data_IF_931451735130
#
_entry.id   IF_931451735130
#
_cell.length_a   1.000
_cell.length_b   1.000
_cell.length_c   1.000
_cell.angle_alpha   90.00
_cell.angle_beta   90.00
_cell.angle_gamma   90.00
#
_symmetry.space_group_name_H-M   'P 1'
#
loop_
_entity.id
_entity.type
_entity.pdbx_description
1 polymer ?
#
# COMPACT_ATOMS: atom_id res chain seq x y z
N UNK A 1 -92.01 -16.60 29.72
CA UNK A 1 -92.07 -17.36 28.30
C UNK A 1 -90.39 -18.22 28.16
N UNK A 2 -91.04 -19.84 27.96
CA UNK A 2 -89.91 -20.67 27.54
C UNK A 2 -89.17 -20.07 26.27
N UNK A 3 -87.55 -20.55 26.42
CA UNK A 3 -86.55 -21.95 26.99
C UNK A 3 -85.45 -21.61 26.49
N UNK A 4 -84.41 -21.87 26.47
CA UNK A 4 -83.24 -22.89 26.28
C UNK A 4 -82.27 -22.33 25.70
N UNK A 5 -80.73 -21.96 24.99
CA UNK A 5 -79.74 -23.63 25.71
C UNK A 5 -78.41 -22.58 25.67
N UNK A 6 -77.47 -23.24 26.74
CA UNK A 6 -76.11 -23.91 27.19
C UNK A 6 -75.44 -23.17 26.31
N UNK A 7 -74.14 -22.69 26.72
CA UNK A 7 -72.86 -23.34 26.18
C UNK A 7 -72.23 -22.82 27.64
N UNK A 8 -71.00 -23.77 28.14
CA UNK A 8 -70.35 -23.70 29.02
C UNK A 8 -68.45 -23.80 28.76
N UNK A 9 -67.93 -22.60 28.19
CA UNK A 9 -66.42 -22.47 28.54
C UNK A 9 -66.00 -21.95 29.00
N UNK A 10 -65.18 -22.47 30.50
CA UNK A 10 -63.64 -22.44 30.81
C UNK A 10 -63.16 -22.44 30.17
N UNK A 11 -62.32 -21.26 29.84
CA UNK A 11 -60.47 -21.44 29.08
C UNK A 11 -59.82 -20.52 30.41
N UNK A 12 -59.11 -21.29 31.24
CA UNK A 12 -57.68 -21.28 31.62
C UNK A 12 -56.58 -20.50 30.74
N UNK A 13 -56.27 -18.65 31.19
CA UNK A 13 -55.53 -18.11 30.51
C UNK A 13 -54.12 -18.54 31.11
N UNK A 14 -53.47 -19.16 30.32
CA UNK A 14 -51.94 -19.67 30.52
C UNK A 14 -51.08 -18.39 30.46
N UNK A 15 -50.81 -17.92 31.18
CA UNK A 15 -49.36 -16.74 30.73
C UNK A 15 -48.52 -17.08 30.37
N UNK A 16 -48.28 -17.23 28.79
CA UNK A 16 -47.14 -17.17 27.88
C UNK A 16 -45.91 -16.51 28.20
N UNK A 17 -44.41 -16.68 28.93
CA UNK A 17 -44.02 -16.01 29.02
C UNK A 17 -42.77 -15.83 27.61
N UNK A 18 -43.21 -14.52 27.26
CA UNK A 18 -42.63 -14.67 25.75
C UNK A 18 -41.18 -14.07 26.78
N UNK A 19 -40.34 -15.04 26.50
CA UNK A 19 -39.08 -15.06 26.65
C UNK A 19 -37.93 -14.52 25.31
N UNK A 20 -38.34 -12.72 25.19
CA UNK A 20 -37.50 -12.61 24.19
C UNK A 20 -35.66 -12.79 24.42
N UNK A 21 -35.65 -14.04 23.82
CA UNK A 21 -34.03 -14.47 23.30
C UNK A 21 -33.20 -13.04 22.83
N UNK A 22 -32.61 -12.46 23.51
CA UNK A 22 -31.65 -11.06 22.75
C UNK A 22 -30.76 -11.98 22.44
N UNK A 23 -30.80 -12.54 21.00
CA UNK A 23 -29.48 -12.73 19.75
C UNK A 23 -29.28 -11.75 19.98
N UNK A 24 -27.97 -11.28 20.81
CA UNK A 24 -26.77 -10.45 20.57
C UNK A 24 -26.60 -10.89 19.29
N UNK A 25 -26.67 -11.00 18.20
CA UNK A 25 -26.39 -11.13 16.92
C UNK A 25 -24.78 -10.30 16.81
N UNK A 26 -23.54 -10.79 17.03
CA UNK A 26 -22.26 -10.43 16.32
C UNK A 26 -22.45 -9.49 15.30
N UNK A 27 -22.91 -8.21 15.59
CA UNK A 27 -22.72 -7.50 14.11
C UNK A 27 -21.10 -7.30 13.90
N UNK A 28 -20.72 -8.20 13.35
CA UNK A 28 -19.78 -8.37 12.19
C UNK A 28 -19.67 -7.37 11.48
N UNK A 29 -18.49 -6.82 12.03
CA UNK A 29 -17.78 -5.10 11.57
C UNK A 29 -17.44 -5.39 10.01
N UNK A 30 -17.98 -4.99 9.56
CA UNK A 30 -17.06 -4.98 7.66
C UNK A 30 -15.82 -4.35 7.96
N UNK A 31 -14.61 -5.44 7.42
CA UNK A 31 -13.68 -4.55 7.52
C UNK A 31 -12.90 -3.40 7.05
N UNK A 32 -12.53 -2.45 7.21
CA UNK A 32 -12.17 -1.43 7.05
C UNK A 32 -11.41 -1.61 5.42
N UNK A 33 -11.10 0.14 4.87
CA UNK A 33 -9.95 -0.40 3.91
C UNK A 33 -8.86 -0.37 3.82
N UNK A 34 -8.45 0.01 5.28
CA UNK A 34 -6.97 0.11 6.02
C UNK A 34 -6.78 -1.64 6.51
N UNK A 35 -7.76 -2.22 6.69
CA UNK A 35 -7.55 -4.02 6.89
C UNK A 35 -7.54 -5.07 5.77
N UNK A 36 -8.40 -4.44 5.16
CA UNK A 36 -8.28 -5.14 3.26
C UNK A 36 -7.35 -4.99 2.82
N UNK A 37 -6.79 -3.61 2.47
CA UNK A 37 -5.60 -3.86 1.91
C UNK A 37 -4.12 -4.68 2.92
N UNK A 38 -3.98 -4.12 3.93
CA UNK A 38 -3.43 -5.26 4.75
C UNK A 38 -3.07 -6.69 4.25
N UNK A 39 -4.21 -7.30 4.51
CA UNK A 39 -4.96 -8.63 4.13
C UNK A 39 -4.30 -8.98 2.88
N UNK A 40 -4.52 -7.88 1.48
CA UNK A 40 -3.76 -8.11 0.44
C UNK A 40 -2.14 -7.86 0.61
N UNK A 41 -1.94 -7.18 1.34
CA UNK A 41 -0.32 -7.49 1.57
C UNK A 41 0.55 -8.02 2.34
N UNK A 42 -0.06 -8.82 2.97
CA UNK A 42 0.29 -9.89 4.35
C UNK A 42 1.07 -10.73 3.69
N UNK A 43 0.63 -11.42 2.61
CA UNK A 43 1.54 -12.71 2.50
C UNK A 43 2.60 -12.09 0.89
N UNK A 44 3.02 -10.71 1.20
CA UNK A 44 4.08 -9.95 0.15
C UNK A 44 5.29 -10.01 1.15
N UNK A 45 6.50 -11.33 0.32
CA UNK A 45 7.44 -11.09 0.65
C UNK A 45 8.66 -10.65 -0.50
N UNK A 46 8.18 -10.23 -1.59
CA UNK A 46 8.88 -10.03 -2.82
C UNK A 46 7.93 -9.53 -3.82
N UNK A 47 8.49 -8.08 -4.10
CA UNK A 47 8.06 -7.90 -5.60
C UNK A 47 9.12 -7.17 -6.36
N UNK A 48 8.82 -7.60 -7.67
CA UNK A 48 9.99 -7.11 -8.79
C UNK A 48 9.41 -7.26 -10.31
N UNK A 49 9.71 -5.88 -10.57
CA UNK A 49 9.60 -5.64 -11.81
C UNK A 49 9.54 -4.49 -13.12
N UNK A 50 9.17 -3.85 -13.47
CA UNK A 50 9.54 -2.74 -14.15
C UNK A 50 8.53 -1.44 -13.96
N UNK A 51 9.67 -0.27 -14.07
CA UNK A 51 8.13 1.01 -14.18
C UNK A 51 8.57 2.02 -15.57
N UNK A 52 7.68 2.39 -15.79
CA UNK A 52 7.74 3.99 -16.36
C UNK A 52 7.17 4.72 -15.49
N UNK A 53 8.02 5.85 -14.95
CA UNK A 53 6.98 7.15 -14.25
C UNK A 53 7.47 8.27 -15.00
N UNK A 54 5.84 8.80 -14.88
CA UNK A 54 5.65 10.08 -15.37
C UNK A 54 5.72 11.21 -14.41
N UNK A 55 6.72 12.02 -13.97
CA UNK A 55 6.64 12.85 -13.40
C UNK A 55 5.67 14.68 -13.50
N UNK A 56 5.03 15.44 -12.89
CA UNK A 56 3.71 16.35 -13.47
C UNK A 56 3.96 17.19 -12.29
N UNK A 57 3.80 18.94 -12.42
CA UNK A 57 3.60 19.73 -11.55
C UNK A 57 2.56 20.94 -12.18
N UNK A 58 2.01 21.33 -11.70
CA UNK A 58 0.82 21.93 -12.42
C UNK A 58 -0.31 21.30 -13.17
N UNK A 59 -0.01 20.36 -13.41
CA UNK A 59 -0.56 19.13 -14.53
C UNK A 59 0.08 19.32 -15.92
N UNK A 60 1.49 19.87 -15.96
CA UNK A 60 2.73 19.85 -16.72
C UNK A 60 3.43 18.60 -16.77
N UNK A 61 3.62 18.14 -17.66
CA UNK A 61 4.59 16.67 -17.49
C UNK A 61 6.15 17.01 -17.56
N UNK A 62 6.69 17.08 -16.80
CA UNK A 62 7.87 17.42 -16.56
C UNK A 62 9.19 16.56 -16.87
N UNK A 63 8.82 15.72 -16.64
CA UNK A 63 10.49 14.45 -17.11
C UNK A 63 9.11 12.75 -16.81
N UNK A 64 9.59 12.08 -17.72
CA UNK A 64 9.14 10.76 -17.87
C UNK A 64 10.77 9.71 -17.45
N UNK A 65 10.99 9.10 -16.98
CA UNK A 65 11.46 7.86 -16.37
C UNK A 65 11.74 6.28 -16.66
N UNK A 66 12.59 5.53 -16.76
CA UNK A 66 11.91 4.03 -16.60
C UNK A 66 13.02 3.62 -15.98
N UNK A 67 12.57 1.97 -15.77
CA UNK A 67 13.69 0.85 -14.84
C UNK A 67 13.10 0.07 -14.18
N UNK A 68 13.78 -0.40 -13.72
CA UNK A 68 13.34 -1.91 -12.97
C UNK A 68 13.56 -1.52 -11.26
N UNK A 69 12.63 -2.07 -10.53
CA UNK A 69 12.77 -2.51 -9.05
C UNK A 69 12.55 -3.65 -8.75
N UNK A 70 13.25 -3.63 -7.51
CA UNK A 70 12.92 -5.39 -6.11
C UNK A 70 12.54 -4.91 -5.04
N UNK A 71 11.94 -4.92 -4.65
CA UNK A 71 11.43 -4.69 -3.17
C UNK A 71 11.32 -6.51 -2.19
N UNK A 72 12.12 -6.48 -1.46
CA UNK A 72 11.92 -7.58 -0.29
C UNK A 72 11.58 -7.40 0.82
N UNK A 73 10.53 -7.75 1.60
CA UNK A 73 10.35 -7.29 3.16
C UNK A 73 11.55 -8.34 3.60
N UNK A 74 11.78 -7.76 5.33
CA UNK A 74 11.56 -6.58 5.51
C UNK A 74 12.38 -5.69 5.33
N UNK A 75 12.45 -4.38 4.82
CA UNK A 75 12.83 -3.22 4.81
C UNK A 75 14.12 -3.06 3.27
N UNK A 76 13.90 -4.18 2.32
CA UNK A 76 15.03 -4.28 1.52
C UNK A 76 14.17 -3.88 0.03
N UNK A 77 15.09 -2.66 -0.53
CA UNK A 77 14.92 -2.41 -1.87
C UNK A 77 15.82 -2.03 -2.83
N UNK A 78 15.73 -2.14 -4.24
CA UNK A 78 16.51 -1.56 -5.25
C UNK A 78 15.68 -1.52 -6.20
N UNK A 79 15.90 -0.20 -6.51
CA UNK A 79 15.24 0.85 -7.61
C UNK A 79 16.74 1.66 -8.20
N UNK A 80 16.06 0.76 -9.95
CA UNK A 80 17.16 1.54 -11.05
C UNK A 80 16.36 2.19 -12.07
N UNK A 81 16.90 3.45 -12.19
CA UNK A 81 16.87 4.42 -12.82
C UNK A 81 17.41 3.99 -14.23
N UNK A 82 16.83 4.29 -15.15
CA UNK A 82 17.78 4.06 -16.59
C UNK A 82 18.06 5.49 -17.25
N UNK A 83 18.86 5.36 -17.72
CA UNK A 83 19.29 6.69 -18.52
C UNK A 83 18.12 7.62 -19.01
N UNK A 84 17.93 8.92 -19.36
CA UNK A 84 19.44 9.91 -19.58
C UNK A 84 19.47 10.01 -17.83
N UNK A 85 18.50 10.03 -16.68
CA UNK A 85 18.76 10.37 -15.34
C UNK A 85 19.03 8.84 -14.39
N UNK A 86 20.15 8.09 -14.98
CA UNK A 86 20.64 6.93 -14.38
C UNK A 86 20.76 7.30 -12.69
N UNK A 87 20.23 6.32 -12.12
CA UNK A 87 20.38 6.17 -10.41
C UNK A 87 20.12 4.89 -9.97
N UNK A 88 20.60 4.74 -8.77
CA UNK A 88 20.77 3.44 -8.12
C UNK A 88 20.47 3.31 -7.04
N UNK A 89 19.02 3.67 -6.48
CA UNK A 89 18.48 3.54 -5.15
C UNK A 89 18.48 2.85 -4.49
N UNK A 90 19.36 2.04 -3.37
CA UNK A 90 19.16 0.63 -2.59
C UNK A 90 19.35 0.88 -1.18
N UNK A 91 18.14 0.29 -0.21
CA UNK A 91 17.71 0.05 0.90
C UNK A 91 17.83 -1.36 1.63
N UNK A 92 19.04 -1.80 2.40
CA UNK A 92 19.41 -2.63 2.79
C UNK A 92 18.69 -2.90 4.41
N UNK A 93 18.09 -2.24 5.04
CA UNK A 93 17.23 -2.28 6.41
C UNK A 93 18.16 -1.09 7.58
N UNK A 94 18.91 -0.78 7.07
CA UNK A 94 19.82 -0.02 7.79
C UNK A 94 20.08 1.63 7.27
N UNK A 95 20.39 1.27 6.15
CA UNK A 95 20.84 2.63 5.24
C UNK A 95 20.41 3.11 4.48
N UNK A 96 19.65 3.85 3.33
CA UNK A 96 19.58 4.07 2.08
C UNK A 96 20.73 4.84 1.33
N UNK A 97 21.18 3.77 0.56
CA UNK A 97 22.33 4.49 -0.35
C UNK A 97 21.37 5.02 -1.46
N UNK A 98 21.83 6.51 -2.07
CA UNK A 98 21.38 6.82 -3.31
C UNK A 98 22.40 7.37 -4.37
N UNK A 99 22.67 6.52 -5.44
CA UNK A 99 23.76 6.72 -6.22
C UNK A 99 23.34 7.44 -7.67
N UNK A 100 23.98 8.39 -7.81
CA UNK A 100 24.13 8.89 -9.48
C UNK A 100 25.65 9.08 -10.24
N UNK A 101 25.52 7.89 -10.67
CA UNK A 101 27.09 7.64 -11.88
C UNK A 101 26.80 8.33 -12.72
N UNK A 102 26.42 9.59 -13.19
CA UNK A 102 27.16 11.01 -13.67
C UNK A 102 27.64 11.55 -13.26
N UNK A 103 27.25 12.08 -11.82
CA UNK A 103 28.45 13.19 -11.05
C UNK A 103 29.46 11.87 -10.09
N UNK A 104 28.94 11.09 -10.41
CA UNK A 104 29.76 10.04 -9.07
C UNK A 104 29.91 10.07 -7.80
N UNK A 105 28.93 10.43 -7.47
CA UNK A 105 28.29 10.77 -6.01
C UNK A 105 27.56 9.96 -5.34
N UNK A 106 27.45 8.98 -4.18
CA UNK A 106 26.50 8.50 -3.37
C UNK A 106 26.39 9.26 -2.20
N UNK A 107 24.78 9.42 -1.58
CA UNK A 107 24.30 9.67 -0.71
C UNK A 107 23.99 8.98 0.37
N UNK A 108 24.05 8.71 1.55
CA UNK A 108 23.81 7.70 2.59
C UNK A 108 22.75 8.02 3.73
N UNK A 109 21.38 7.99 3.71
CA UNK A 109 20.54 8.23 4.82
C UNK A 109 20.25 7.43 5.83
N UNK A 110 19.84 7.43 6.80
CA UNK A 110 19.49 6.63 7.45
C UNK A 110 18.08 6.42 6.58
N UNK A 111 18.02 5.07 6.73
CA UNK A 111 16.95 3.98 6.25
C UNK A 111 15.42 4.98 6.81
N UNK A 112 15.03 4.33 8.59
CA UNK A 112 14.05 4.90 8.92
C UNK A 112 13.79 6.36 8.71
N UNK A 113 14.54 7.07 8.58
CA UNK A 113 14.28 8.74 8.64
C UNK A 113 13.73 8.54 7.20
N UNK A 114 14.77 7.98 5.91
CA UNK A 114 14.17 8.34 4.42
C UNK A 114 12.91 7.14 4.46
N UNK A 115 12.15 6.13 5.11
CA UNK A 115 11.17 6.08 4.94
C UNK A 115 9.50 6.80 4.91
N UNK A 116 10.11 7.76 6.07
CA UNK A 116 9.15 9.21 6.38
C UNK A 116 8.99 9.66 5.14
N UNK A 117 10.17 10.23 4.17
CA UNK A 117 10.38 10.94 2.93
C UNK A 117 9.60 10.15 1.54
N UNK A 118 9.57 9.01 1.34
CA UNK A 118 9.08 7.97 0.81
C UNK A 118 7.75 7.10 0.39
N UNK A 119 6.78 7.20 0.78
CA UNK A 119 5.45 6.44 0.53
C UNK A 119 5.66 5.54 0.17
N UNK A 120 6.54 4.68 -0.91
CA UNK A 120 6.72 3.46 -1.38
C UNK A 120 7.44 3.21 -0.90
N UNK A 121 8.38 3.09 0.28
CA UNK A 121 8.69 2.54 1.43
C UNK A 121 8.40 2.11 2.25
N UNK A 122 6.68 2.23 2.47
CA UNK A 122 5.42 1.69 3.22
C UNK A 122 5.59 0.23 3.04
N UNK A 123 5.57 0.15 1.45
CA UNK A 123 5.54 -1.48 1.11
C UNK A 123 6.32 -1.93 1.60
N UNK A 124 7.43 -1.89 2.24
CA UNK A 124 8.59 -2.58 2.78
C UNK A 124 8.34 -2.66 4.56
N UNK A 125 7.47 -2.11 4.76
CA UNK A 125 6.70 -2.48 6.30
C UNK A 125 5.92 -4.19 6.51
N UNK A 126 5.76 -4.67 7.32
CA UNK A 126 5.38 -5.86 7.53
C UNK A 126 4.39 -5.60 8.78
N UNK A 127 4.52 -4.54 9.48
CA UNK A 127 4.16 -3.94 10.88
C UNK A 127 2.87 -3.79 10.74
N UNK A 128 1.76 -4.22 11.21
CA UNK A 128 0.33 -3.97 11.04
C UNK A 128 0.01 -2.64 11.80
N UNK A 129 1.17 -2.01 12.77
CA UNK A 129 0.37 -0.89 13.86
C UNK A 129 0.93 0.25 12.84
N UNK A 130 1.82 0.05 11.93
CA UNK A 130 2.62 1.76 11.30
C UNK A 130 1.20 1.66 10.31
N UNK A 131 0.27 1.29 10.30
CA UNK A 131 -0.72 1.23 8.75
C UNK A 131 -1.96 2.47 9.57
N UNK A 132 -1.89 2.00 11.17
CA UNK A 132 -3.34 2.63 11.62
C UNK A 132 -2.50 4.27 11.60
N UNK A 133 -1.68 5.11 11.60
CA UNK A 133 -1.31 6.40 11.67
C UNK A 133 -1.64 6.52 9.65
N UNK A 134 -2.23 6.13 9.41
CA UNK A 134 -2.60 6.31 8.07
C UNK A 134 -4.18 6.58 7.75
N UNK A 135 -4.71 7.56 6.69
CA UNK A 135 -6.09 7.73 6.56
C UNK A 135 -6.12 6.63 4.94
N UNK A 136 -6.89 5.81 5.05
CA UNK A 136 -6.98 4.63 4.45
C UNK A 136 -8.67 4.66 3.43
N UNK A 137 -8.42 4.66 2.17
CA UNK A 137 -10.10 4.65 1.74
C UNK A 137 -9.86 3.35 0.17
N UNK A 138 -10.86 2.97 -0.28
CA UNK A 138 -10.30 1.89 -0.91
C UNK A 138 -11.72 2.31 -1.80
N UNK A 139 -11.16 3.09 -3.11
CA UNK A 139 -12.68 3.08 -4.80
C UNK A 139 -12.57 1.85 -5.45
N UNK A 140 -13.48 0.86 -5.53
CA UNK A 140 -13.30 -0.02 -6.64
C UNK A 140 -14.45 0.10 -8.07
N UNK A 141 -14.25 -0.08 -9.17
CA UNK A 141 -15.20 -0.18 -10.04
C UNK A 141 -15.10 -1.64 -10.88
N UNK A 142 -15.36 -1.56 -11.82
CA UNK A 142 -15.15 -3.32 -12.54
C UNK A 142 -14.25 -3.89 -13.09
N UNK A 143 -13.12 -2.95 -13.01
CA UNK A 143 -12.14 -3.40 -13.94
C UNK A 143 -10.81 -2.87 -12.94
N UNK A 144 -11.28 -1.85 -11.83
CA UNK A 144 -10.06 -1.11 -11.12
C UNK A 144 -10.23 -1.65 -9.36
N UNK A 145 -9.47 -1.40 -8.80
CA UNK A 145 -9.35 -0.99 -7.39
C UNK A 145 -8.29 -0.01 -7.09
N UNK A 146 -8.66 1.19 -6.55
CA UNK A 146 -7.78 1.97 -6.36
C UNK A 146 -7.72 2.24 -4.35
N UNK A 147 -6.66 1.81 -3.84
CA UNK A 147 -6.20 2.52 -2.30
C UNK A 147 -5.55 3.44 -2.17
N UNK A 148 -6.06 4.63 -2.02
CA UNK A 148 -5.44 6.06 -1.78
C UNK A 148 -5.23 5.94 0.04
N UNK A 149 -3.93 6.03 0.17
CA UNK A 149 -3.60 6.57 1.58
C UNK A 149 -2.86 7.78 2.16
N UNK A 150 -3.56 8.27 3.07
CA UNK A 150 -2.85 9.59 3.37
C UNK A 150 -2.22 9.62 4.20
N UNK A 151 -1.17 10.73 4.71
CA UNK A 151 -0.92 10.56 6.28
C UNK A 151 -0.81 12.18 6.15
N UNK A 152 -2.18 12.16 7.41
CA UNK A 152 -1.77 13.48 7.99
C UNK A 152 -1.01 13.86 8.96
N UNK A 153 -0.16 12.66 9.58
CA UNK A 153 0.74 13.24 10.55
C UNK A 153 2.52 13.49 9.90
N UNK A 154 2.57 13.15 8.79
CA UNK A 154 3.83 13.18 8.05
C UNK A 154 4.24 14.62 8.66
N UNK A 155 5.95 14.77 8.34
CA UNK A 155 6.56 16.08 8.05
C UNK A 155 6.61 16.35 6.35
N UNK A 156 6.21 15.32 5.94
CA UNK A 156 5.86 15.95 4.63
C UNK A 156 4.57 16.59 4.07
N UNK A 157 3.71 16.94 5.08
CA UNK A 157 2.68 18.29 4.69
C UNK A 157 1.62 17.46 3.96
N UNK A 158 1.27 16.23 4.10
CA UNK A 158 -0.32 15.70 3.72
C UNK A 158 -0.17 14.84 2.08
N UNK A 159 1.56 14.11 1.83
CA UNK A 159 1.78 13.40 0.47
C UNK A 159 0.67 12.16 0.63
N UNK A 160 0.11 12.02 -0.48
CA UNK A 160 -0.64 11.11 -1.02
C UNK A 160 -0.12 9.96 -1.88
N UNK A 161 0.02 8.48 -1.30
CA UNK A 161 -0.04 7.47 -2.20
C UNK A 161 -1.42 7.13 -2.79
N UNK A 162 -1.35 6.54 -3.83
CA UNK A 162 -2.37 5.82 -4.48
C UNK A 162 -2.08 4.02 -5.12
N UNK A 163 -2.10 3.16 -4.87
CA UNK A 163 -2.22 2.17 -4.96
C UNK A 163 -3.45 1.50 -5.96
N UNK A 164 -2.99 1.45 -7.13
CA UNK A 164 -3.65 0.94 -8.43
C UNK A 164 -3.51 -0.49 -8.91
N UNK A 165 -4.90 -1.52 -8.61
CA UNK A 165 -4.64 -3.12 -9.00
C UNK A 165 -6.20 -2.88 -10.21
N UNK A 166 -5.35 -3.38 -11.09
CA UNK A 166 -6.19 -3.54 -12.40
C UNK A 166 -6.40 -5.04 -12.64
N UNK A 167 -7.77 -5.54 -13.63
CA UNK A 167 -7.77 -6.96 -13.82
C UNK A 167 -6.59 -6.73 -14.85
N UNK A 168 -6.14 -8.29 -14.50
CA UNK A 168 -5.22 -8.75 -15.99
C UNK A 168 -6.22 -9.80 -16.53
N UNK A 169 -5.52 -10.01 -17.77
CA UNK A 169 -6.26 -11.02 -18.59
C UNK A 169 -6.88 -12.70 -17.85
N UNK A 170 -6.26 -12.67 -16.71
CA UNK A 170 -6.58 -14.23 -15.86
C UNK A 170 -7.73 -13.74 -14.95
N UNK A 171 -8.45 -12.69 -15.58
CA UNK A 171 -9.78 -12.01 -14.09
C UNK A 171 -8.96 -11.47 -13.00
N UNK A 172 -7.59 -11.59 -12.57
CA UNK A 172 -7.04 -10.95 -11.25
C UNK A 172 -7.29 -9.51 -11.03
N UNK A 173 -7.09 -9.36 -9.69
CA UNK A 173 -6.60 -7.70 -9.80
C UNK A 173 -5.00 -8.01 -9.21
N UNK A 174 -4.15 -7.03 -10.13
CA UNK A 174 -2.81 -7.36 -10.13
C UNK A 174 -2.36 -5.63 -10.18
N UNK A 175 -1.28 -5.41 -9.14
CA UNK A 175 -0.85 -3.94 -8.65
C UNK A 175 -0.03 -3.82 -10.13
N UNK A 176 -0.54 -2.38 -10.76
CA UNK A 176 -0.62 -1.85 -12.14
C UNK A 176 0.02 -0.90 -12.05
N UNK A 177 -0.34 -0.03 -11.16
CA UNK A 177 0.39 1.47 -11.00
C UNK A 177 0.19 2.10 -9.25
N UNK A 178 1.28 3.10 -9.14
CA UNK A 178 1.72 3.71 -8.11
C UNK A 178 1.57 5.13 -8.37
N UNK A 179 0.73 6.14 -7.44
CA UNK A 179 0.46 7.17 -7.63
C UNK A 179 1.25 7.95 -6.59
N UNK A 180 2.14 8.83 -6.72
CA UNK A 180 2.79 9.63 -5.07
C UNK A 180 2.38 10.99 -5.75
N UNK A 181 1.93 11.86 -4.72
CA UNK A 181 1.38 13.50 -4.85
C UNK A 181 1.84 13.88 -3.80
N UNK A 182 3.30 14.60 -3.56
CA UNK A 182 3.52 15.52 -2.42
C UNK A 182 2.81 16.42 -2.19
N UNK A 183 3.49 17.33 -1.17
CA UNK A 183 2.81 18.03 -0.39
C UNK A 183 2.73 19.14 -1.12
N UNK A 184 3.51 20.03 -2.19
CA UNK A 184 3.99 20.79 -3.16
C UNK A 184 2.95 20.49 -4.37
N UNK A 185 2.53 19.28 -4.46
CA UNK A 185 1.47 19.49 -5.60
C UNK A 185 1.98 18.77 -6.77
N UNK A 186 3.64 18.31 -6.70
CA UNK A 186 4.43 17.36 -7.93
C UNK A 186 3.17 16.20 -7.86
N UNK A 187 3.10 15.46 -9.01
CA UNK A 187 2.55 14.01 -8.66
C UNK A 187 3.38 12.99 -9.71
N UNK A 188 3.95 12.45 -8.82
CA UNK A 188 4.63 10.92 -9.53
C UNK A 188 3.57 9.57 -9.88
N UNK A 189 3.78 9.19 -11.17
CA UNK A 189 2.52 8.02 -11.71
C UNK A 189 3.61 7.34 -12.21
N UNK A 190 3.90 5.87 -11.58
CA UNK A 190 4.23 4.76 -11.78
C UNK A 190 3.89 3.68 -12.62
N UNK A 191 4.01 3.50 -13.81
CA UNK A 191 2.79 2.33 -14.37
C UNK A 191 4.25 1.19 -14.57
N UNK A 192 3.20 0.01 -13.90
CA UNK A 192 4.19 -1.03 -13.76
C UNK A 192 4.21 -1.85 -14.52
N UNK A 193 5.06 -2.93 -14.76
CA UNK A 193 4.64 -3.93 -15.82
C UNK A 193 5.79 -5.36 -15.45
N UNK A 194 5.69 -6.31 -16.00
CA UNK A 194 6.12 -7.66 -15.75
C UNK A 194 6.64 -7.85 -13.87
N UNK A 195 5.02 -7.93 -13.49
CA UNK A 195 5.10 -7.98 -11.86
C UNK A 195 5.24 -9.15 -11.91
N UNK A 196 6.38 -9.40 -10.71
CA UNK A 196 5.93 -11.13 -10.33
C UNK A 196 6.21 -10.70 -8.59
N UNK A 197 5.39 -11.48 -8.26
CA UNK A 197 5.56 -11.94 -6.86
C UNK A 197 6.05 -12.55 -5.96
N UNK A 198 6.38 -12.70 -4.89
CA UNK A 198 7.26 -13.67 -4.01
C UNK A 198 7.98 -14.32 -4.76
N UNK A 199 8.81 -14.01 -5.43
CA UNK A 199 10.11 -14.76 -6.22
C UNK A 199 11.29 -14.74 -5.02
N UNK A 200 12.52 -15.66 -5.64
CA UNK A 200 13.46 -15.77 -4.48
C UNK A 200 14.32 -14.69 -5.09
N UNK A 201 14.82 -13.57 -4.49
CA UNK A 201 16.09 -12.70 -4.82
C UNK A 201 16.75 -13.09 -3.81
N UNK A 202 17.88 -12.91 -4.76
CA UNK A 202 19.34 -13.46 -4.09
C UNK A 202 19.56 -11.79 -3.31
N UNK A 203 20.56 -12.53 -2.04
CA UNK A 203 20.93 -11.34 -1.07
C UNK A 203 21.99 -10.00 -2.12
N UNK A 204 22.88 -10.31 -2.46
CA UNK A 204 23.72 -9.76 -3.57
C UNK A 204 23.01 -8.68 -4.34
N UNK A 205 21.50 -8.81 -4.53
CA UNK A 205 20.16 -8.00 -5.49
C UNK A 205 20.73 -6.61 -4.59
N UNK A 206 20.81 -6.65 -3.27
CA UNK A 206 20.52 -5.22 -2.16
C UNK A 206 21.98 -4.59 -1.71
N UNK A 207 23.04 -5.46 -2.68
CA UNK A 207 24.34 -4.74 -2.39
C UNK A 207 24.74 -3.50 -3.67
N UNK A 208 25.33 -3.00 -3.02
CA UNK A 208 25.60 -1.76 -3.91
C UNK A 208 27.30 -1.43 -4.31
N UNK A 209 27.80 -2.02 -5.50
CA UNK A 209 29.12 -1.37 -5.53
C UNK A 209 29.76 -0.11 -6.13
N UNK A 210 30.08 0.32 -5.50
CA UNK A 210 30.59 1.80 -6.02
C UNK A 210 31.69 1.81 -6.68
N UNK A 211 32.01 2.62 -7.76
CA UNK A 211 33.20 2.50 -8.67
C UNK A 211 34.05 3.39 -7.69
N UNK A 212 35.73 2.88 -7.90
CA UNK A 212 36.72 3.98 -7.15
C UNK A 212 36.37 5.59 -7.62
N UNK A 213 36.86 6.05 -6.88
CA UNK A 213 36.83 7.77 -6.20
C UNK A 213 35.04 8.33 -6.58
N UNK A 214 34.50 7.37 -6.24
CA UNK A 214 33.03 8.01 -5.72
C UNK A 214 32.72 8.93 -4.77
N UNK A 215 32.52 9.98 -4.86
CA UNK A 215 32.00 11.31 -3.52
C UNK A 215 31.18 10.19 -2.92
N UNK A 216 31.19 10.62 -1.23
CA UNK A 216 30.61 9.80 -0.29
C UNK A 216 29.82 11.16 0.43
N UNK A 217 28.70 11.23 0.56
CA UNK A 217 28.08 12.14 1.10
C UNK A 217 27.37 11.74 2.26
N UNK A 218 27.47 11.76 3.40
CA UNK A 218 27.15 10.78 4.79
C UNK A 218 25.97 11.97 5.66
N UNK A 219 24.80 11.76 5.10
CA UNK A 219 23.66 12.23 6.06
C UNK A 219 22.99 11.60 6.90
N UNK A 220 23.53 10.19 7.57
CA UNK A 220 23.15 9.73 8.84
C UNK A 220 23.42 10.41 10.16
#
# INVERSE_FOLDING_TARGET
>A
MYRIVKLLVVTSCLALSWSADANAGDIATEPSAAEKLQSRLADLRSLQGQFTQAIYEDGYLLQELEGDFVLERPARLRWVTAEPEASVMVADGETLWYYNPFIEQVTLFKQAEAMQSNPLLLLLENDQQNWQAFDVSLHTNAERQTWTIKDEQSDFGGSILELVFSLNSASEFGLTELRLKDAHGQESIFQLSNVRFNQTVAATTFALELPDGTDIDDQR
#
